data_IF_333172224849
#
_entry.id   IF_333172224849
#
_cell.length_a   1.000
_cell.length_b   1.000
_cell.length_c   1.000
_cell.angle_alpha   90.00
_cell.angle_beta   90.00
_cell.angle_gamma   90.00
#
_symmetry.space_group_name_H-M   'P 1'
#
loop_
_entity.id
_entity.type
_entity.pdbx_description
1 polymer ?
#
# COMPACT_ATOMS: atom_id res chain seq x y z
N UNK A 1 9.37 13.82 -34.59
CA UNK A 1 9.15 13.66 -33.23
C UNK A 1 10.15 13.21 -32.61
N UNK A 2 11.35 13.48 -31.42
CA UNK A 2 11.80 12.69 -31.26
C UNK A 2 11.07 11.82 -30.10
N UNK A 3 11.55 10.17 -30.59
CA UNK A 3 11.05 9.00 -29.40
C UNK A 3 11.42 9.10 -27.86
N UNK A 4 10.74 9.25 -27.36
CA UNK A 4 10.97 9.13 -25.81
C UNK A 4 12.29 8.17 -25.72
N UNK A 5 12.98 8.25 -24.86
CA UNK A 5 13.67 6.76 -24.46
C UNK A 5 12.60 5.93 -23.43
N UNK A 6 11.68 5.63 -23.18
CA UNK A 6 10.49 5.06 -22.58
C UNK A 6 9.95 4.29 -24.12
N UNK A 7 9.79 4.71 -25.07
CA UNK A 7 9.47 4.07 -26.36
C UNK A 7 10.90 2.93 -26.86
N UNK A 8 11.87 3.49 -26.48
CA UNK A 8 13.24 2.45 -27.28
C UNK A 8 13.42 1.70 -26.39
N UNK A 9 12.79 1.51 -24.80
CA UNK A 9 12.70 0.68 -24.19
C UNK A 9 11.69 -0.32 -23.98
N UNK A 10 10.61 -0.01 -24.61
CA UNK A 10 9.45 -0.87 -24.80
C UNK A 10 9.93 -1.70 -25.76
N UNK A 11 10.40 -1.51 -27.28
CA UNK A 11 10.74 -2.42 -28.59
C UNK A 11 11.51 -3.86 -28.05
N UNK A 12 11.73 -3.83 -26.86
CA UNK A 12 12.78 -5.06 -26.59
C UNK A 12 11.38 -5.44 -25.72
N UNK A 13 10.42 -5.29 -25.75
CA UNK A 13 9.37 -5.93 -24.59
C UNK A 13 8.16 -6.26 -25.11
N UNK A 14 7.98 -7.56 -25.65
CA UNK A 14 6.76 -7.89 -25.51
C UNK A 14 5.25 -7.49 -25.00
N UNK A 15 4.09 -6.97 -24.68
CA UNK A 15 3.16 -6.67 -23.72
C UNK A 15 2.67 -7.87 -23.77
N UNK A 16 2.49 -8.68 -25.23
CA UNK A 16 1.99 -10.11 -25.25
C UNK A 16 2.26 -10.96 -24.79
N UNK A 17 3.19 -11.07 -24.07
CA UNK A 17 3.80 -12.46 -23.44
C UNK A 17 4.10 -12.55 -21.91
N UNK A 18 3.74 -13.36 -21.29
CA UNK A 18 3.94 -13.82 -20.21
C UNK A 18 5.66 -14.22 -19.88
N UNK A 19 5.94 -13.59 -18.93
CA UNK A 19 7.42 -13.63 -18.23
C UNK A 19 8.02 -14.07 -16.97
N UNK A 20 8.72 -14.67 -16.84
CA UNK A 20 8.82 -15.30 -15.53
C UNK A 20 9.28 -13.68 -14.49
N UNK A 21 8.94 -14.06 -13.47
CA UNK A 21 9.27 -13.10 -12.73
C UNK A 21 10.69 -12.62 -12.01
N UNK A 22 11.60 -13.49 -12.31
CA UNK A 22 13.16 -13.00 -12.70
C UNK A 22 13.60 -12.40 -13.76
N UNK A 23 13.02 -12.98 -15.10
CA UNK A 23 13.00 -11.83 -16.07
C UNK A 23 12.66 -10.59 -15.95
N UNK A 24 11.21 -10.21 -15.33
CA UNK A 24 10.64 -9.00 -15.07
C UNK A 24 11.44 -8.06 -14.43
N UNK A 25 12.27 -8.86 -13.26
CA UNK A 25 13.14 -7.88 -12.54
C UNK A 25 13.84 -7.72 -12.73
N UNK A 26 14.91 -8.02 -13.62
CA UNK A 26 16.25 -8.04 -14.64
C UNK A 26 15.92 -6.91 -15.20
N UNK A 27 14.78 -6.96 -16.33
CA UNK A 27 14.31 -6.03 -17.36
C UNK A 27 13.82 -4.56 -16.05
N UNK A 28 13.64 -4.75 -14.81
CA UNK A 28 13.25 -3.26 -14.03
C UNK A 28 14.33 -3.16 -13.47
N UNK A 29 14.95 -4.06 -13.10
CA UNK A 29 16.51 -3.27 -12.74
C UNK A 29 17.83 -2.37 -13.68
N UNK A 30 17.53 -3.00 -15.26
CA UNK A 30 18.49 -2.82 -16.52
C UNK A 30 17.64 -1.69 -16.98
N UNK A 31 16.65 -1.24 -16.43
CA UNK A 31 15.99 0.21 -17.00
C UNK A 31 17.09 1.43 -16.92
N UNK A 32 17.69 2.05 -17.31
CA UNK A 32 18.21 3.34 -17.25
C UNK A 32 17.48 4.06 -16.16
N UNK A 33 18.15 4.46 -15.09
CA UNK A 33 17.51 5.36 -13.96
C UNK A 33 17.38 6.70 -14.42
N UNK A 34 16.40 7.31 -14.35
CA UNK A 34 15.89 8.89 -13.93
C UNK A 34 16.07 9.60 -12.73
N UNK A 35 15.69 10.74 -13.14
CA UNK A 35 16.05 12.22 -12.07
C UNK A 35 15.21 12.09 -11.31
N UNK A 36 14.03 11.26 -11.22
CA UNK A 36 13.09 10.77 -9.74
C UNK A 36 12.69 9.78 -9.50
N UNK A 37 12.75 9.15 -8.77
CA UNK A 37 12.84 7.85 -7.62
C UNK A 37 11.23 7.47 -8.27
N UNK A 38 11.34 6.53 -9.44
CA UNK A 38 10.67 5.75 -9.40
C UNK A 38 9.91 4.44 -8.98
N UNK A 39 8.38 4.35 -8.48
CA UNK A 39 7.76 2.91 -7.93
C UNK A 39 7.91 2.13 -9.01
N UNK A 40 7.95 0.91 -7.75
CA UNK A 40 7.70 -0.53 -9.16
C UNK A 40 5.82 -0.53 -7.99
N UNK A 41 5.03 -0.97 -8.78
CA UNK A 41 3.70 -0.95 -9.04
C UNK A 41 3.20 -1.98 -9.07
N UNK A 42 2.77 -3.33 -8.63
CA UNK A 42 2.12 -4.61 -8.86
C UNK A 42 0.91 -4.27 -9.05
N UNK A 43 0.35 -4.78 -9.81
CA UNK A 43 -1.61 -5.17 -10.34
C UNK A 43 -1.62 -6.47 -10.04
N UNK A 44 -2.17 -7.28 -9.26
CA UNK A 44 -2.25 -8.84 -8.90
C UNK A 44 -4.01 -8.90 -9.19
N UNK A 45 -4.93 -9.77 -10.03
CA UNK A 45 -5.88 -10.12 -10.47
C UNK A 45 -6.12 -11.33 -9.41
N UNK A 46 -7.20 -11.05 -8.70
CA UNK A 46 -7.49 -12.14 -7.77
C UNK A 46 -8.63 -13.17 -7.45
N UNK A 47 -9.61 -13.17 -8.90
CA UNK A 47 -10.59 -13.52 -9.47
C UNK A 47 -11.91 -13.80 -8.59
N UNK A 48 -11.74 -12.66 -7.56
CA UNK A 48 -12.79 -12.22 -6.57
C UNK A 48 -14.04 -11.34 -7.05
N UNK A 49 -15.04 -11.82 -6.36
CA UNK A 49 -16.37 -10.63 -6.36
C UNK A 49 -16.35 -9.61 -5.33
N UNK A 50 -16.13 -8.50 -5.98
CA UNK A 50 -16.19 -7.27 -4.57
C UNK A 50 -17.13 -7.07 -4.03
N UNK A 51 -18.44 -7.43 -4.67
CA UNK A 51 -20.03 -7.26 -4.53
C UNK A 51 -20.31 -7.94 -3.43
N UNK A 52 -19.57 -8.97 -2.84
CA UNK A 52 -19.71 -9.79 -1.64
C UNK A 52 -18.96 -9.31 -0.95
N UNK A 53 -19.30 -8.78 0.40
CA UNK A 53 -18.33 -7.81 1.36
C UNK A 53 -17.67 -9.48 1.95
N UNK A 54 -17.88 -10.23 1.87
CA UNK A 54 -16.74 -11.82 2.10
C UNK A 54 -15.64 -11.71 1.67
N UNK A 55 -15.81 -11.29 0.12
CA UNK A 55 -14.58 -11.36 -0.65
C UNK A 55 -13.76 -10.00 -0.98
N UNK A 56 -14.52 -8.78 -0.35
CA UNK A 56 -13.76 -7.51 -0.46
C UNK A 56 -12.42 -7.88 0.56
N UNK A 57 -11.35 -7.75 -0.10
CA UNK A 57 -9.63 -7.74 0.69
C UNK A 57 -9.60 -6.63 0.82
N UNK A 58 -8.76 -6.55 2.16
CA UNK A 58 -8.38 -5.18 2.12
C UNK A 58 -7.49 -5.35 3.36
N UNK A 59 -5.64 -5.28 3.18
CA UNK A 59 -5.03 -5.50 4.00
C UNK A 59 -3.90 -4.58 4.35
N UNK A 60 -2.50 -4.67 4.64
CA UNK A 60 -1.51 -4.26 4.78
C UNK A 60 -0.52 -5.04 5.17
N UNK A 61 0.62 -5.19 4.60
CA UNK A 61 2.16 -6.24 4.50
C UNK A 61 3.29 -4.83 5.11
N UNK A 62 3.87 -5.55 6.27
CA UNK A 62 5.57 -4.97 6.68
C UNK A 62 6.31 -5.86 5.50
N UNK A 63 7.34 -4.98 4.49
CA UNK A 63 7.95 -5.44 3.61
C UNK A 63 8.96 -5.11 4.32
N UNK A 64 9.96 -6.65 4.24
CA UNK A 64 11.24 -6.72 4.06
C UNK A 64 12.33 -5.43 4.29
N UNK A 65 12.04 -4.95 3.31
CA UNK A 65 12.43 -3.84 2.57
C UNK A 65 11.97 -2.50 2.18
N UNK A 66 12.30 -1.56 3.35
CA UNK A 66 12.05 -0.31 2.99
C UNK A 66 11.89 0.43 1.77
N UNK A 67 10.80 0.71 1.57
CA UNK A 67 10.54 1.50 0.53
C UNK A 67 11.48 3.15 0.00
N UNK A 68 12.26 3.34 1.28
CA UNK A 68 12.41 4.40 1.12
C UNK A 68 11.90 6.12 0.73
N UNK A 69 10.39 5.90 1.20
CA UNK A 69 9.56 6.64 1.23
C UNK A 69 8.89 7.67 2.34
N UNK A 70 9.24 8.71 2.05
CA UNK A 70 9.20 9.12 4.13
C UNK A 70 7.38 9.65 4.05
N UNK A 71 6.88 8.53 5.10
CA UNK A 71 5.65 8.67 4.87
C UNK A 71 4.84 9.61 6.24
N UNK A 72 4.20 10.52 5.98
CA UNK A 72 3.64 11.01 7.00
C UNK A 72 2.82 10.55 7.90
N UNK A 73 2.79 10.34 8.81
CA UNK A 73 2.07 9.85 9.89
C UNK A 73 1.63 10.79 10.63
N UNK A 74 0.12 10.77 11.21
CA UNK A 74 -0.91 11.27 11.77
C UNK A 74 -1.66 10.00 12.63
N UNK A 75 -1.15 10.43 13.99
CA UNK A 75 -1.77 9.69 14.95
C UNK A 75 -3.13 10.11 15.96
N UNK A 76 -3.94 9.83 15.69
CA UNK A 76 -5.44 10.04 16.78
C UNK A 76 -4.94 9.39 18.12
N UNK A 77 -5.03 10.42 18.86
CA UNK A 77 -4.66 9.15 20.33
C UNK A 77 -4.88 9.90 21.52
N UNK A 78 -5.49 9.69 22.94
CA UNK A 78 -5.67 10.68 23.67
C UNK A 78 -4.68 10.20 25.18
N UNK A 79 -5.05 11.09 25.59
CA UNK A 79 -4.11 10.76 27.25
C UNK A 79 -3.17 10.59 26.73
N UNK A 80 -2.48 9.33 27.76
CA UNK A 80 -0.80 9.00 27.81
C UNK A 80 -0.56 8.18 26.72
N UNK A 81 -1.23 7.80 26.02
CA UNK A 81 -0.91 7.34 24.59
C UNK A 81 -0.24 8.59 23.60
N UNK A 82 -0.46 9.98 23.97
CA UNK A 82 0.19 10.82 23.08
C UNK A 82 1.48 10.79 23.27
N UNK A 83 2.29 10.42 25.03
CA UNK A 83 3.75 10.61 25.21
C UNK A 83 4.26 9.31 24.10
N UNK A 84 3.49 7.74 24.22
CA UNK A 84 4.19 6.95 22.93
C UNK A 84 3.59 7.01 22.05
N UNK A 85 3.30 7.97 20.97
CA UNK A 85 3.17 8.46 19.85
C UNK A 85 4.22 8.79 19.54
N UNK A 86 4.60 10.40 20.56
CA UNK A 86 5.59 11.17 20.44
C UNK A 86 7.10 10.27 20.55
N UNK A 87 7.03 9.26 21.37
CA UNK A 87 7.95 8.22 21.18
C UNK A 87 8.27 7.66 19.59
N UNK A 88 7.04 7.13 19.16
CA UNK A 88 7.10 6.31 18.24
C UNK A 88 7.60 7.52 17.10
N UNK A 89 7.66 8.54 16.82
CA UNK A 89 8.02 9.52 15.64
C UNK A 89 6.57 9.92 14.68
N UNK A 90 5.67 10.16 15.73
CA UNK A 90 4.49 10.34 14.64
C UNK A 90 4.68 11.80 14.56
N UNK A 91 4.39 12.54 13.11
CA UNK A 91 4.41 13.24 12.38
C UNK A 91 3.31 14.51 12.98
N UNK A 92 2.12 13.98 13.12
CA UNK A 92 1.16 15.05 13.63
C UNK A 92 0.33 13.87 15.03
N UNK A 93 0.16 14.30 16.21
CA UNK A 93 -0.72 13.49 17.32
C UNK A 93 -1.68 15.16 17.57
N UNK A 94 -2.12 14.54 18.06
CA UNK A 94 -3.77 15.00 18.59
C UNK A 94 -5.10 14.12 18.66
N UNK A 95 -5.96 14.61 19.35
CA UNK A 95 -7.06 14.20 19.09
C UNK A 95 -8.11 15.12 18.96
N UNK A 96 -9.16 15.50 19.67
CA UNK A 96 -10.54 16.28 18.60
C UNK A 96 -9.46 17.64 17.91
N UNK A 97 -8.80 18.40 18.33
CA UNK A 97 -8.17 19.54 17.75
C UNK A 97 -7.61 19.50 16.42
N UNK A 98 -6.48 17.76 15.93
CA UNK A 98 -6.59 17.51 14.75
C UNK A 98 -7.76 17.32 14.02
N UNK A 99 -8.71 16.70 14.78
CA UNK A 99 -10.15 16.55 13.84
C UNK A 99 -10.52 17.98 13.54
N UNK A 100 -10.56 18.49 14.51
CA UNK A 100 -11.06 19.73 13.93
C UNK A 100 -10.71 20.66 12.47
N UNK A 101 -8.78 20.91 13.05
CA UNK A 101 -7.91 21.05 12.29
C UNK A 101 -8.07 20.77 10.48
N UNK A 102 -8.15 19.46 10.45
CA UNK A 102 -8.48 18.29 9.22
C UNK A 102 -9.80 18.43 8.78
N UNK A 103 -10.47 18.86 9.63
CA UNK A 103 -12.54 19.12 9.24
C UNK A 103 -12.15 20.64 8.26
N UNK A 104 -11.69 21.33 8.32
CA UNK A 104 -11.68 22.74 7.68
C UNK A 104 -10.41 22.89 6.32
N UNK A 105 -9.21 22.04 6.80
CA UNK A 105 -7.95 22.35 6.47
C UNK A 105 -7.76 20.94 5.47
N UNK A 106 -6.79 20.97 3.98
CA UNK A 106 -6.54 19.71 3.38
C UNK A 106 -5.43 18.93 4.11
N UNK A 107 -5.64 17.98 4.11
CA UNK A 107 -5.37 16.42 4.89
C UNK A 107 -4.13 16.65 4.16
N UNK A 108 -2.69 16.59 4.84
CA UNK A 108 -1.40 16.66 4.70
C UNK A 108 -0.23 15.73 5.39
N UNK A 109 -1.15 14.17 5.87
CA UNK A 109 -0.97 12.73 6.32
C UNK A 109 -0.85 11.78 4.95
N UNK A 110 -0.43 10.66 5.05
CA UNK A 110 -0.08 9.58 4.33
C UNK A 110 -1.39 8.25 5.09
N UNK A 111 -0.82 8.45 5.77
CA UNK A 111 -1.57 7.77 7.19
C UNK A 111 -2.05 7.85 8.41
N UNK A 112 -3.37 7.76 8.50
CA UNK A 112 -3.93 7.28 9.94
C UNK A 112 -3.79 6.41 10.88
N UNK A 113 -3.08 6.66 12.30
CA UNK A 113 -3.49 5.77 13.49
C UNK A 113 -4.52 6.15 14.31
N UNK A 114 -5.06 5.35 14.64
CA UNK A 114 -6.00 5.90 16.06
C UNK A 114 -6.29 4.60 16.93
N UNK A 115 -6.39 4.73 17.99
CA UNK A 115 -7.13 3.72 18.74
C UNK A 115 -9.04 3.39 18.67
N UNK A 116 -8.97 2.30 19.22
CA UNK A 116 -10.36 1.72 18.72
C UNK A 116 -11.25 2.89 19.66
N UNK A 117 -10.55 3.43 20.95
CA UNK A 117 -11.79 4.60 21.29
C UNK A 117 -11.88 5.56 20.54
N UNK A 118 -11.05 5.98 20.19
CA UNK A 118 -11.27 7.40 18.80
C UNK A 118 -11.75 7.07 17.84
N UNK A 119 -11.85 5.85 17.90
CA UNK A 119 -12.76 5.31 16.24
C UNK A 119 -13.88 6.61 15.76
N UNK A 120 -14.15 6.51 17.06
CA UNK A 120 -16.31 7.30 16.92
C UNK A 120 -16.05 8.45 16.60
N UNK A 121 -15.04 9.37 17.12
CA UNK A 121 -14.25 10.75 16.57
C UNK A 121 -14.03 11.16 15.49
N UNK A 122 -12.79 10.08 14.85
CA UNK A 122 -12.43 10.02 13.79
C UNK A 122 -13.10 9.78 12.63
N UNK A 123 -14.36 9.33 12.76
CA UNK A 123 -15.50 9.17 11.91
C UNK A 123 -15.96 10.32 11.60
N UNK A 124 -16.12 11.01 12.19
CA UNK A 124 -16.87 12.48 11.56
C UNK A 124 -15.68 12.81 10.46
N UNK A 125 -14.42 12.59 10.36
CA UNK A 125 -13.72 12.51 9.40
C UNK A 125 -14.10 11.74 7.80
N UNK A 126 -14.74 10.81 8.29
CA UNK A 126 -15.08 9.92 6.98
C UNK A 126 -15.24 10.48 5.73
N UNK A 127 -15.87 11.58 5.78
CA UNK A 127 -16.50 12.00 4.86
C UNK A 127 -15.23 12.90 3.73
N UNK A 128 -13.93 13.14 4.65
CA UNK A 128 -12.78 13.49 3.96
C UNK A 128 -11.67 12.24 3.71
N UNK A 129 -11.64 11.41 4.74
CA UNK A 129 -10.59 10.27 4.59
C UNK A 129 -10.81 9.03 3.83
N UNK A 130 -12.49 9.29 3.91
CA UNK A 130 -12.73 7.99 2.51
C UNK A 130 -12.66 7.95 1.76
N UNK A 131 -12.54 8.94 0.74
CA UNK A 131 -12.45 9.52 -0.65
C UNK A 131 -10.50 8.90 -0.58
N UNK A 132 -10.13 9.62 0.47
CA UNK A 132 -8.46 9.59 -0.34
C UNK A 132 -8.04 8.46 0.30
N UNK A 133 -9.10 7.21 1.25
CA UNK A 133 -8.25 5.92 1.50
C UNK A 133 -7.29 6.32 2.55
N UNK A 134 -7.41 7.13 3.14
CA UNK A 134 -6.80 7.38 4.29
C UNK A 134 -7.54 6.96 5.61
N UNK A 135 -8.57 6.37 5.89
CA UNK A 135 -9.91 5.99 6.91
C UNK A 135 -9.22 4.74 7.77
N UNK A 136 -8.27 4.86 9.22
CA UNK A 136 -7.97 3.85 9.67
C UNK A 136 -9.17 2.74 9.98
N UNK A 137 -8.66 1.41 9.76
CA UNK A 137 -9.34 -0.02 9.69
C UNK A 137 -8.35 -0.79 10.31
N UNK A 138 -8.90 -1.90 11.85
CA UNK A 138 -8.51 -2.58 12.06
C UNK A 138 -8.03 -3.95 11.02
N UNK A 139 -8.19 -4.10 10.14
CA UNK A 139 -7.91 -5.05 9.10
C UNK A 139 -6.52 -4.72 8.19
N UNK A 140 -6.42 -3.42 8.29
CA UNK A 140 -5.26 -2.45 7.65
C UNK A 140 -4.13 -2.06 9.04
N UNK A 141 -4.05 -2.91 10.48
CA UNK A 141 -3.36 -3.00 11.61
C UNK A 141 -3.48 -0.94 11.69
N UNK A 142 -4.04 0.02 11.45
CA UNK A 142 -4.28 1.27 11.70
C UNK A 142 -5.11 0.88 12.61
N UNK A 143 -5.82 0.62 13.32
CA UNK A 143 -6.62 0.56 14.78
C UNK A 143 -6.36 -0.30 15.77
N UNK A 144 -5.23 0.41 16.78
CA UNK A 144 -4.75 -0.67 17.55
C UNK A 144 -4.56 -0.08 19.02
N UNK A 145 -3.93 -0.55 20.17
CA UNK A 145 -3.92 -0.42 21.15
C UNK A 145 -2.19 0.06 21.43
N UNK A 146 -1.61 -0.51 20.58
CA UNK A 146 0.08 -0.17 20.56
C UNK A 146 0.17 0.36 19.50
N UNK A 147 0.11 1.94 19.73
CA UNK A 147 0.57 3.09 18.55
C UNK A 147 1.94 3.24 18.35
N UNK A 148 2.65 2.86 19.28
CA UNK A 148 4.46 2.72 19.31
C UNK A 148 4.68 1.43 18.16
N UNK A 149 4.32 0.20 18.05
CA UNK A 149 4.12 -0.48 17.25
C UNK A 149 3.73 0.21 15.51
N UNK A 150 2.34 0.11 15.52
CA UNK A 150 1.90 0.70 14.31
C UNK A 150 2.48 1.91 13.73
N UNK A 151 2.71 2.64 14.42
CA UNK A 151 3.92 4.11 13.72
C UNK A 151 5.04 3.34 13.24
N UNK A 152 5.75 2.62 14.17
CA UNK A 152 6.78 2.15 13.66
C UNK A 152 6.69 1.31 12.09
N UNK A 153 5.77 0.24 12.23
CA UNK A 153 5.72 -0.81 10.87
C UNK A 153 5.08 0.31 9.87
N UNK A 154 4.97 1.39 9.76
CA UNK A 154 4.12 2.36 8.88
C UNK A 154 5.12 2.91 8.68
N UNK A 155 6.32 3.35 9.13
CA UNK A 155 7.27 4.04 8.82
C UNK A 155 8.65 3.12 8.51
N UNK A 156 8.74 1.83 8.36
CA UNK A 156 9.13 0.72 7.79
C UNK A 156 9.06 0.57 6.55
N UNK A 157 7.81 1.18 5.95
CA UNK A 157 7.00 0.72 4.60
C UNK A 157 6.29 -0.04 4.91
N UNK A 158 4.90 -0.29 5.30
CA UNK A 158 4.02 -1.04 5.46
C UNK A 158 3.35 -0.52 3.92
N UNK A 159 3.20 -1.80 3.16
CA UNK A 159 2.22 -1.35 1.64
C UNK A 159 0.48 -1.78 2.34
N UNK A 160 0.02 -0.79 2.07
CA UNK A 160 -1.49 -1.04 2.04
C UNK A 160 -1.79 -1.80 0.90
N UNK A 161 -2.91 -2.20 0.96
CA UNK A 161 -3.67 -2.78 -0.54
C UNK A 161 -5.26 -2.83 -0.16
N UNK A 162 -6.12 -2.53 -1.21
CA UNK A 162 -7.39 -3.19 -0.99
C UNK A 162 -7.71 -3.72 -2.34
N UNK A 163 -8.87 -4.27 -2.61
CA UNK A 163 -9.29 -4.78 -3.71
C UNK A 163 -9.74 -3.44 -4.68
N UNK A 164 -10.05 -3.61 -5.66
CA UNK A 164 -11.03 -3.06 -6.27
C UNK A 164 -12.07 -3.34 -7.49
N UNK A 165 -12.94 -2.36 -7.77
CA UNK A 165 -14.46 -2.74 -8.51
C UNK A 165 -13.94 -4.32 -9.16
N UNK A 166 -13.36 -4.27 -9.85
CA UNK A 166 -12.87 -5.47 -11.13
C UNK A 166 -11.67 -6.43 -10.13
N UNK A 167 -11.69 -6.68 -9.02
CA UNK A 167 -11.16 -7.56 -7.75
C UNK A 167 -10.20 -7.50 -8.54
N UNK A 168 -9.17 -6.59 -8.93
CA UNK A 168 -7.16 -6.49 -8.97
C UNK A 168 -7.37 -5.61 -7.89
N UNK A 169 -5.98 -6.08 -7.16
CA UNK A 169 -5.30 -5.13 -5.94
C UNK A 169 -4.24 -4.27 -6.77
N UNK A 170 -3.59 -3.24 -6.42
CA UNK A 170 -2.63 -2.52 -6.62
C UNK A 170 -1.78 -2.22 -5.37
N UNK A 171 -0.51 -2.64 -5.55
CA UNK A 171 0.23 -2.17 -4.34
C UNK A 171 1.43 -2.09 -5.17
N UNK A 172 2.56 -0.68 -4.43
CA UNK A 172 3.55 -0.44 -4.25
C UNK A 172 4.34 -1.53 -3.56
N UNK A 173 5.75 -1.93 -4.35
CA UNK A 173 6.38 -2.89 -3.41
C UNK A 173 7.98 -2.65 -3.44
N UNK A 174 8.42 -1.97 -4.36
CA UNK A 174 9.55 -1.61 -4.02
C UNK A 174 9.71 0.17 -5.10
N UNK A 175 10.93 0.23 -4.81
CA UNK A 175 11.73 1.60 -5.21
C UNK A 175 12.31 0.80 -6.67
N UNK A 176 12.15 1.68 -8.15
CA UNK A 176 13.60 1.14 -9.13
C UNK A 176 14.72 1.75 -8.35
N UNK A 177 14.95 2.12 -7.28
CA UNK A 177 16.22 1.82 -6.74
C UNK A 177 16.73 0.96 -6.13
N UNK A 178 16.03 0.23 -5.87
CA UNK A 178 16.44 -1.38 -4.98
C UNK A 178 17.67 -2.04 -5.76
N UNK A 179 17.49 -3.06 -5.32
CA UNK A 179 18.56 -4.31 -6.29
C UNK A 179 17.72 -5.06 -6.12
N UNK A 180 18.14 -5.79 -7.61
CA UNK A 180 17.41 -7.58 -7.61
C UNK A 180 17.04 -7.88 -6.40
N UNK A 181 17.64 -8.73 -5.34
CA UNK A 181 17.16 -9.17 -4.54
C UNK A 181 16.20 -8.70 -3.82
N UNK A 182 16.02 -7.38 -3.00
CA UNK A 182 15.61 -6.93 -2.22
C UNK A 182 14.22 -6.81 -3.04
N UNK A 183 13.66 -6.21 -4.71
CA UNK A 183 12.98 -6.38 -5.28
C UNK A 183 12.36 -7.90 -5.15
N UNK A 184 13.21 -8.81 -5.41
CA UNK A 184 12.12 -10.29 -5.38
C UNK A 184 12.07 -10.90 -4.03
N UNK A 185 12.43 -10.17 -2.95
CA UNK A 185 12.08 -10.69 -1.45
C UNK A 185 10.72 -9.67 -0.99
N UNK A 186 11.03 -8.33 -1.60
CA UNK A 186 9.50 -7.81 -1.46
C UNK A 186 8.43 -8.80 -2.22
N UNK A 187 8.63 -8.56 -3.57
CA UNK A 187 7.69 -8.87 -4.21
C UNK A 187 6.97 -10.71 -3.61
N UNK A 188 7.89 -11.07 -3.52
CA UNK A 188 7.63 -12.72 -2.88
C UNK A 188 6.65 -12.78 -1.53
N UNK A 189 7.25 -12.18 -0.66
CA UNK A 189 6.57 -11.39 0.68
C UNK A 189 5.45 -10.97 0.53
N UNK A 190 5.09 -10.31 -0.40
CA UNK A 190 3.85 -9.29 -0.62
C UNK A 190 2.75 -10.64 -1.58
N UNK A 191 3.48 -11.76 -2.42
CA UNK A 191 2.31 -12.50 -3.08
C UNK A 191 2.25 -13.35 -1.68
N UNK A 192 2.89 -13.52 -0.94
CA UNK A 192 2.96 -15.34 0.09
C UNK A 192 1.71 -14.49 0.66
N UNK A 193 1.40 -13.17 1.55
CA UNK A 193 0.23 -12.85 2.19
C UNK A 193 -0.93 -12.60 1.25
N UNK A 194 -0.74 -12.31 0.06
CA UNK A 194 -1.87 -12.18 -0.47
C UNK A 194 -2.23 -13.69 -0.53
N UNK A 195 -1.36 -14.42 -0.97
CA UNK A 195 -2.24 -16.29 -0.81
C UNK A 195 -2.74 -16.22 0.41
N UNK A 196 -2.41 -15.89 1.09
CA UNK A 196 -2.89 -16.07 2.76
C UNK A 196 -4.00 -15.24 2.97
N UNK A 197 -4.52 -14.40 2.30
CA UNK A 197 -5.65 -13.12 2.52
C UNK A 197 -6.88 -14.06 1.65
N UNK A 198 -6.55 -14.80 0.11
CA UNK A 198 -7.19 -15.49 -0.16
C UNK A 198 -8.33 -15.92 -0.17
N UNK A 199 -9.59 -15.46 0.18
CA UNK A 199 -10.66 -16.43 0.57
C UNK A 199 -10.99 -17.46 0.10
N UNK A 200 -11.17 -18.91 0.87
CA UNK A 200 -11.35 -20.16 0.10
C UNK A 200 -12.49 -20.00 -0.45
N UNK A 201 -14.17 -19.10 -0.53
CA UNK A 201 -14.57 -19.19 -1.45
C UNK A 201 -14.40 -18.74 -2.75
N UNK A 202 -12.93 -17.82 -3.22
CA UNK A 202 -12.73 -17.59 -4.59
C UNK A 202 -12.11 -18.48 -5.43
N UNK A 203 -13.07 -18.83 -6.67
CA UNK A 203 -12.41 -19.99 -7.43
C UNK A 203 -11.78 -19.29 -8.40
N UNK A 204 -10.46 -19.91 -8.80
CA UNK A 204 -9.54 -19.68 -9.82
C UNK A 204 -7.60 -19.31 -9.02
N UNK A 205 -6.92 -19.28 -9.96
CA UNK A 205 -6.07 -19.20 -9.78
C UNK A 205 -5.36 -17.50 -9.59
N UNK A 206 -4.10 -17.46 -8.98
CA UNK A 206 -3.92 -15.84 -8.51
C UNK A 206 -3.18 -15.64 -10.45
N UNK A 207 -3.84 -14.66 -11.03
CA UNK A 207 -3.37 -14.09 -12.37
C UNK A 207 -2.07 -13.21 -12.20
N UNK A 208 -0.98 -13.13 -12.30
CA UNK A 208 -0.02 -11.77 -12.19
C UNK A 208 -0.11 -11.23 -12.99
N UNK A 209 -0.15 -9.86 -12.97
CA UNK A 209 0.19 -8.56 -13.94
C UNK A 209 -0.08 -9.32 -15.38
N UNK A 210 -0.67 -7.92 -16.05
CA UNK A 210 -1.13 -7.68 -17.04
C UNK A 210 -2.37 -8.06 -17.83
N UNK A 211 -3.15 -7.66 -18.95
CA UNK A 211 -4.28 -8.51 -18.92
C UNK A 211 -3.94 -9.72 -20.08
N UNK A 212 -4.01 -10.81 -19.20
CA UNK A 212 -4.30 -12.35 -20.09
C UNK A 212 -5.16 -12.02 -20.45
N UNK A 213 -5.78 -12.22 -22.00
CA UNK A 213 -7.45 -12.52 -22.01
C UNK A 213 -7.02 -14.17 -22.06
N UNK A 214 -8.47 -14.18 -20.91
CA UNK A 214 -9.13 -15.49 -20.82
C UNK A 214 -8.40 -16.69 -20.38
N UNK A 215 -9.22 -16.74 -19.13
CA UNK A 215 -10.45 -17.95 -19.29
C UNK A 215 -11.42 -17.61 -17.86
#
# INVERSE_FOLDING_TARGET
>A
MKETNFKKTLQNYDVEKSYKTEEVVEFIVAQPKRNFKESVDVSVRLGIDPKKSDQNIRGSITLPNSLGKKVVVAAFVEGDKIEEAKKSGADFIGSDDLIEKYSKDPVDFDVAVTTPSLMKTVSKLAKILGPKGLMPNPKSGTVTENIEKAVADVKHGQARFKADKDGTIHATVASAEMDKKQLTENFNSFMDELKRLKPASSKGCLLYTSPSPRD
#
